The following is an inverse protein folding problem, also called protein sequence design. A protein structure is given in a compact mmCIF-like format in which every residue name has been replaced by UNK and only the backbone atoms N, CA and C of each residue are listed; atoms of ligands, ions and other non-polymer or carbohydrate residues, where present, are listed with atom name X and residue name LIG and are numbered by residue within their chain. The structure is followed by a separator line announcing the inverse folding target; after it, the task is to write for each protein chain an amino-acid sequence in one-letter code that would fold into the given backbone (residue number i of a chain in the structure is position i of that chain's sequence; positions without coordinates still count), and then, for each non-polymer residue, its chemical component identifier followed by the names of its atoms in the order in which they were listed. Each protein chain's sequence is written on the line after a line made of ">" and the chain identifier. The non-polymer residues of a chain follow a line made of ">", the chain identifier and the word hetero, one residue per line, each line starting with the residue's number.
data_IF_002072482919
#
_entry.id   IF_002072482919
#
_cell.length_a   1.000
_cell.length_b   1.000
_cell.length_c   1.000
_cell.angle_alpha   90.00
_cell.angle_beta   90.00
_cell.angle_gamma   90.00
#
_symmetry.space_group_name_H-M   'P 1'
#
loop_
_entity.id
_entity.type
_entity.pdbx_description
1 polymer ?
#
# COMPACT_ATOMS: atom_id res chain seq x y z
N UNK A 1 -12.22 22.45 55.15
CA UNK A 1 -12.36 21.72 53.84
C UNK A 1 -12.15 20.04 54.12
N UNK A 2 -13.29 19.34 53.83
CA UNK A 2 -13.04 18.00 53.93
C UNK A 2 -12.07 17.09 53.44
N UNK A 3 -11.13 16.81 54.23
CA UNK A 3 -9.69 16.06 53.78
C UNK A 3 -9.88 14.84 52.73
N UNK A 4 -11.45 14.41 52.86
CA UNK A 4 -11.92 13.76 51.19
C UNK A 4 -12.24 14.84 49.76
N UNK A 5 -11.84 15.94 49.98
CA UNK A 5 -12.09 17.10 48.82
C UNK A 5 -11.09 17.36 48.47
N UNK A 6 -9.92 17.11 49.28
CA UNK A 6 -8.31 16.99 48.83
C UNK A 6 -7.81 15.94 48.18
N UNK A 7 -8.09 15.03 48.76
CA UNK A 7 -7.69 13.72 48.29
C UNK A 7 -8.32 13.09 46.66
N UNK A 8 -9.46 13.76 46.77
CA UNK A 8 -10.44 13.39 44.90
C UNK A 8 -9.92 14.96 44.71
N UNK A 9 -9.64 15.66 44.83
CA UNK A 9 -8.65 16.71 43.79
C UNK A 9 -7.06 16.53 43.24
N UNK A 10 -6.34 15.78 44.40
CA UNK A 10 -5.22 14.99 44.07
C UNK A 10 -5.45 13.78 43.22
N UNK A 11 -6.14 13.00 43.30
CA UNK A 11 -6.37 12.03 41.94
C UNK A 11 -7.31 12.07 41.08
N UNK A 12 -7.66 13.27 41.03
CA UNK A 12 -8.19 13.65 39.86
C UNK A 12 -7.31 14.55 38.61
N UNK A 13 -6.58 15.40 39.56
CA UNK A 13 -5.08 15.90 39.41
C UNK A 13 -3.76 14.93 38.54
N UNK A 14 -3.70 14.00 39.17
CA UNK A 14 -3.08 12.88 39.18
C UNK A 14 -3.64 12.18 37.41
N UNK A 15 -4.86 11.70 37.56
CA UNK A 15 -5.34 11.26 36.31
C UNK A 15 -5.58 12.57 35.06
N UNK A 16 -5.49 13.41 35.33
CA UNK A 16 -5.31 14.43 34.08
C UNK A 16 -3.87 14.69 33.87
N UNK A 17 -2.68 14.56 34.55
CA UNK A 17 -1.56 14.40 34.59
C UNK A 17 -1.31 12.80 33.06
N UNK A 18 -1.85 11.87 33.49
CA UNK A 18 -1.82 10.81 33.17
C UNK A 18 -2.26 10.91 31.75
N UNK A 19 -3.55 11.64 31.67
CA UNK A 19 -3.64 11.32 30.17
C UNK A 19 -3.37 12.35 29.29
N UNK A 20 -2.75 12.90 29.88
CA UNK A 20 -2.19 14.05 29.33
C UNK A 20 -0.91 13.42 28.57
N UNK A 21 0.13 13.12 29.71
CA UNK A 21 1.69 12.40 29.13
C UNK A 21 0.84 11.35 27.74
N UNK A 22 -0.35 10.64 28.29
CA UNK A 22 -0.55 9.92 27.50
C UNK A 22 -1.20 9.90 26.10
N UNK A 23 -1.61 11.72 25.87
CA UNK A 23 -1.92 12.24 24.88
C UNK A 23 -0.56 12.57 24.15
N UNK A 24 0.16 12.95 24.74
CA UNK A 24 1.87 13.33 24.19
C UNK A 24 2.62 11.98 23.60
N UNK A 25 2.30 11.11 24.13
CA UNK A 25 3.06 9.99 23.27
C UNK A 25 2.22 9.37 22.52
N UNK A 26 0.82 9.59 22.39
CA UNK A 26 0.11 9.05 20.86
C UNK A 26 0.39 9.98 20.46
N UNK A 27 0.29 10.83 20.14
CA UNK A 27 0.94 12.42 19.76
C UNK A 27 2.03 12.44 18.87
N UNK A 28 3.04 11.93 19.93
CA UNK A 28 4.50 11.97 18.99
C UNK A 28 5.09 10.81 18.38
N UNK A 29 4.05 9.00 18.30
CA UNK A 29 4.04 8.06 17.85
C UNK A 29 3.49 8.74 16.41
N UNK A 30 2.07 9.33 16.47
CA UNK A 30 1.55 9.95 15.16
C UNK A 30 2.65 10.61 14.44
N UNK A 31 3.13 11.70 15.07
CA UNK A 31 4.04 12.83 14.58
C UNK A 31 5.34 12.08 13.82
N UNK A 32 5.93 11.08 14.44
CA UNK A 32 7.20 10.26 14.30
C UNK A 32 7.13 9.46 12.52
N UNK A 33 5.63 8.61 12.69
CA UNK A 33 5.45 7.55 11.95
C UNK A 33 4.86 8.01 10.29
N UNK A 34 4.98 9.29 10.29
CA UNK A 34 4.35 9.68 8.90
C UNK A 34 4.48 8.50 7.94
N UNK A 35 3.29 8.69 7.12
CA UNK A 35 2.71 8.21 5.93
C UNK A 35 3.98 7.23 4.82
N UNK A 36 3.64 5.99 5.19
CA UNK A 36 4.40 4.85 5.17
C UNK A 36 3.64 4.30 4.02
N UNK A 37 3.80 4.60 2.70
CA UNK A 37 2.94 3.81 1.28
C UNK A 37 3.91 2.51 1.52
N UNK A 38 3.68 1.31 2.01
CA UNK A 38 4.28 0.14 2.23
C UNK A 38 4.21 -0.39 0.72
N UNK A 39 4.69 0.25 -0.03
CA UNK A 39 4.73 -0.99 -1.28
C UNK A 39 5.35 -2.50 -0.82
N UNK A 40 4.53 -3.51 0.07
CA UNK A 40 5.26 -4.94 -0.27
C UNK A 40 5.16 -5.29 -1.22
N UNK A 41 6.17 -5.20 -2.27
CA UNK A 41 6.71 -6.03 -3.13
C UNK A 41 6.91 -7.51 -3.04
N UNK A 42 6.24 -8.38 -3.29
CA UNK A 42 6.51 -9.88 -3.55
C UNK A 42 7.90 -10.37 -2.62
N UNK A 43 7.38 -10.87 -1.52
CA UNK A 43 8.23 -11.85 -1.33
C UNK A 43 7.32 -13.77 -1.79
N UNK A 44 8.40 -13.63 -2.87
CA UNK A 44 7.82 -14.91 -4.06
C UNK A 44 9.56 -15.62 -3.13
N UNK A 45 8.82 -16.66 -2.13
CA UNK A 45 9.69 -18.12 -2.29
C UNK A 45 10.42 -18.16 -3.15
N UNK A 46 11.33 -18.13 -3.83
CA UNK A 46 12.16 -18.87 -5.13
C UNK A 46 13.41 -19.34 -4.81
N UNK A 47 13.29 -20.77 -4.93
CA UNK A 47 14.95 -21.15 -5.07
C UNK A 47 15.06 -22.34 -3.73
N UNK A 48 13.92 -23.47 -3.92
CA UNK A 48 14.42 -24.94 -3.78
C UNK A 48 14.58 -25.59 -5.26
N UNK A 49 15.70 -25.33 -5.64
CA UNK A 49 16.44 -26.30 -6.41
C UNK A 49 17.58 -26.80 -6.33
N UNK A 50 17.89 -27.64 -5.56
CA UNK A 50 19.61 -28.23 -5.57
C UNK A 50 19.30 -29.27 -6.23
N UNK A 51 19.88 -28.84 -7.34
CA UNK A 51 20.48 -30.15 -8.39
C UNK A 51 22.19 -29.55 -8.29
N UNK A 52 22.22 -31.03 -7.79
CA UNK A 52 24.11 -31.31 -7.41
C UNK A 52 24.31 -32.54 -8.49
N UNK A 53 24.76 -32.22 -9.84
CA UNK A 53 25.36 -32.95 -10.85
C UNK A 53 26.79 -32.46 -10.80
N UNK A 54 27.82 -33.64 -10.13
CA UNK A 54 28.53 -34.06 -10.78
C UNK A 54 30.07 -33.56 -11.36
N UNK A 55 30.86 -33.44 -10.68
CA UNK A 55 32.15 -33.11 -11.14
C UNK A 55 32.77 -34.27 -12.38
N UNK A 56 33.73 -33.39 -12.99
CA UNK A 56 34.43 -34.29 -14.50
C UNK A 56 35.12 -33.13 -15.16
N UNK A 57 36.30 -33.19 -14.66
CA UNK A 57 37.41 -32.28 -15.46
C UNK A 57 37.77 -33.27 -16.54
N UNK A 58 38.07 -32.83 -17.58
CA UNK A 58 39.46 -32.66 -18.27
C UNK A 58 39.80 -31.54 -19.30
N UNK A 59 40.76 -30.89 -19.07
CA UNK A 59 41.99 -30.21 -19.67
C UNK A 59 41.24 -29.93 -21.46
N UNK A 60 41.48 -28.67 -22.00
CA UNK A 60 42.38 -28.31 -23.39
C UNK A 60 43.02 -27.05 -22.98
N UNK A 61 44.27 -27.03 -23.75
CA UNK A 61 45.18 -25.79 -23.80
C UNK A 61 44.63 -25.44 -25.15
N UNK A 62 45.20 -23.74 -25.33
CA UNK A 62 45.57 -23.27 -26.28
C UNK A 62 44.76 -22.80 -28.14
N UNK A 63 45.21 -22.11 -27.86
CA UNK A 63 45.26 -21.18 -29.20
C UNK A 63 44.48 -20.07 -30.55
N UNK A 64 44.76 -19.25 -30.53
CA UNK A 64 44.45 -18.94 -32.26
C UNK A 64 42.59 -18.35 -32.74
N UNK A 65 42.36 -17.47 -33.20
CA UNK A 65 42.70 -16.30 -33.71
C UNK A 65 42.29 -16.72 -35.89
N UNK A 66 41.37 -16.44 -36.07
CA UNK A 66 41.08 -15.51 -37.36
C UNK A 66 39.47 -15.31 -37.73
N UNK A 67 39.86 -13.81 -37.74
CA UNK A 67 38.45 -13.09 -38.53
C UNK A 67 37.76 -14.20 -39.75
N UNK A 68 36.47 -14.22 -39.91
CA UNK A 68 35.58 -14.18 -40.62
C UNK A 68 34.21 -13.91 -40.77
N UNK A 69 33.80 -12.34 -41.29
CA UNK A 69 32.13 -11.68 -41.68
C UNK A 69 31.55 -12.96 -42.03
N UNK A 70 30.20 -12.59 -41.63
CA UNK A 70 28.51 -12.59 -42.33
C UNK A 70 27.58 -13.71 -42.15
N UNK A 71 26.60 -13.13 -40.81
CA UNK A 71 25.68 -13.77 -40.56
C UNK A 71 25.13 -12.58 -40.10
N UNK A 72 23.42 -12.65 -40.12
CA UNK A 72 22.38 -11.87 -40.64
C UNK A 72 22.52 -12.00 -38.66
N UNK A 73 21.11 -10.82 -38.27
CA UNK A 73 19.77 -10.77 -37.51
C UNK A 73 19.87 -11.93 -36.21
N UNK A 74 20.60 -11.24 -34.90
CA UNK A 74 18.85 -10.45 -34.04
C UNK A 74 19.67 -10.09 -32.52
N UNK A 75 19.17 -9.04 -32.72
CA UNK A 75 19.58 -8.04 -32.11
C UNK A 75 17.76 -8.83 -30.58
N UNK A 76 18.41 -8.96 -30.01
CA UNK A 76 17.04 -9.43 -28.69
C UNK A 76 16.07 -8.03 -29.12
N UNK A 77 15.14 -8.01 -29.56
CA UNK A 77 13.81 -7.49 -30.15
C UNK A 77 13.63 -7.25 -27.98
N UNK A 78 13.62 -6.22 -27.67
CA UNK A 78 13.03 -5.91 -26.37
C UNK A 78 11.63 -6.51 -26.57
N UNK A 79 11.53 -8.04 -26.25
CA UNK A 79 10.05 -8.63 -26.15
C UNK A 79 9.15 -7.43 -25.77
N UNK A 80 8.03 -7.70 -26.12
CA UNK A 80 6.87 -6.15 -25.52
C UNK A 80 6.88 -6.85 -24.02
N UNK A 81 7.09 -6.59 -23.42
CA UNK A 81 7.21 -6.66 -21.82
C UNK A 81 5.65 -5.70 -22.18
N UNK A 82 4.17 -6.13 -22.07
CA UNK A 82 3.44 -6.11 -21.61
C UNK A 82 4.08 -5.42 -19.89
N UNK A 83 4.56 -4.36 -19.67
CA UNK A 83 4.67 -4.33 -18.39
C UNK A 83 3.23 -3.79 -17.95
N UNK A 84 2.27 -4.55 -17.14
CA UNK A 84 0.85 -3.95 -17.18
C UNK A 84 0.95 -2.90 -17.11
N UNK A 85 0.46 -1.85 -17.87
CA UNK A 85 0.85 -0.66 -17.23
C UNK A 85 -0.10 -0.01 -15.74
N UNK A 86 1.30 0.64 -15.59
CA UNK A 86 1.36 0.80 -14.19
C UNK A 86 -0.08 1.75 -13.68
N UNK A 87 -1.12 0.94 -12.83
CA UNK A 87 -2.38 1.24 -12.83
C UNK A 87 -1.79 1.82 -11.29
N UNK A 88 -2.42 3.17 -11.05
CA UNK A 88 -2.41 3.71 -9.37
C UNK A 88 -3.54 4.46 -9.29
N UNK A 89 -3.35 4.46 -7.24
CA UNK A 89 -4.68 5.33 -7.10
C UNK A 89 -3.94 7.02 -6.66
N UNK A 90 -4.43 7.92 -7.48
CA UNK A 90 -3.92 9.31 -7.11
C UNK A 90 -5.25 9.55 -5.89
N UNK A 91 -4.37 10.86 -4.78
CA UNK A 91 -5.17 11.11 -3.88
C UNK A 91 -5.41 12.62 -5.00
N UNK A 92 -7.00 12.56 -5.00
CA UNK A 92 -7.32 14.07 -5.60
C UNK A 92 -7.77 14.83 -4.80
N UNK A 93 -8.32 14.50 -3.58
CA UNK A 93 -8.49 15.29 -2.46
C UNK A 93 -8.26 14.93 -0.90
N UNK A 94 -8.39 15.59 -0.31
CA UNK A 94 -7.85 15.36 1.09
C UNK A 94 -6.58 15.66 1.94
N UNK A 95 -6.23 15.84 2.92
CA UNK A 95 -4.83 15.73 3.81
C UNK A 95 -3.83 15.37 2.48
N UNK A 96 -4.05 14.38 1.69
CA UNK A 96 -2.71 13.63 1.23
C UNK A 96 -2.80 14.11 -0.24
N UNK A 97 -3.61 14.30 -0.87
CA UNK A 97 -3.72 15.27 -1.81
C UNK A 97 -2.94 15.20 -2.92
N UNK A 98 -2.36 14.75 -3.95
CA UNK A 98 -1.25 14.39 -5.14
C UNK A 98 -0.01 12.94 -4.78
N UNK A 99 -0.80 12.49 -3.12
CA UNK A 99 0.28 11.15 -3.01
C UNK A 99 -0.49 10.18 -3.88
N UNK A 100 0.66 9.33 -4.88
CA UNK A 100 0.15 8.22 -5.63
C UNK A 100 0.48 6.79 -4.94
N UNK A 101 -0.36 5.82 -5.45
CA UNK A 101 -0.02 4.60 -4.78
C UNK A 101 -0.07 3.64 -5.86
N UNK A 102 0.75 2.90 -6.12
CA UNK A 102 1.13 1.92 -7.40
C UNK A 102 0.32 0.78 -7.33
N UNK A 103 -1.04 0.44 -8.15
CA UNK A 103 -1.90 -0.91 -7.73
C UNK A 103 -0.98 -1.64 -8.75
N UNK A 104 -0.72 -3.31 -7.78
CA UNK A 104 0.48 -4.20 -8.46
C UNK A 104 -0.78 -5.51 -8.30
N UNK A 105 -0.72 -6.74 -8.21
CA UNK A 105 -1.29 -7.86 -8.21
C UNK A 105 -1.97 -8.28 -6.99
N UNK A 106 -1.56 -7.06 -5.97
CA UNK A 106 -2.19 -7.94 -4.32
C UNK A 106 -3.45 -6.52 -4.47
N UNK A 107 -4.64 -6.74 -3.58
CA UNK A 107 -5.37 -5.40 -3.33
C UNK A 107 -4.63 -4.71 -2.12
N UNK A 108 -4.98 -3.36 -2.51
CA UNK A 108 -4.47 -2.43 -1.28
C UNK A 108 -6.11 -2.26 -0.22
N UNK A 109 -5.62 -1.97 0.62
CA UNK A 109 -6.02 -1.29 1.84
C UNK A 109 -6.04 0.03 2.03
N UNK A 110 -7.47 0.63 2.20
CA UNK A 110 -7.66 2.35 3.14
C UNK A 110 -7.84 2.20 4.05
N UNK A 111 -7.44 2.90 5.12
CA UNK A 111 -8.37 3.36 6.43
C UNK A 111 -6.91 4.08 7.24
N UNK A 112 -7.84 3.96 8.62
CA UNK A 112 -6.77 4.62 9.84
C UNK A 112 -5.87 3.81 10.27
N UNK A 113 -6.28 2.25 9.91
CA UNK A 113 -5.02 1.67 11.03
C UNK A 113 -3.28 2.05 10.45
N UNK A 114 -2.69 1.66 11.32
CA UNK A 114 -1.33 1.60 10.48
C UNK A 114 -1.09 0.64 9.79
N UNK A 115 -1.90 -0.54 9.99
CA UNK A 115 -1.91 -2.11 8.99
C UNK A 115 -2.41 -1.71 7.45
N UNK A 116 -3.45 -0.49 7.52
CA UNK A 116 -3.80 -0.20 6.25
C UNK A 116 -2.21 -0.02 5.16
N UNK A 117 -2.91 -0.01 4.00
CA UNK A 117 -1.72 0.57 2.78
C UNK A 117 -1.49 1.53 2.56
N UNK A 118 -2.62 2.82 2.48
CA UNK A 118 -3.24 4.09 2.79
C UNK A 118 -4.05 4.72 4.09
N UNK A 119 -2.66 4.88 4.76
CA UNK A 119 -3.40 5.11 6.07
C UNK A 119 -3.95 6.57 6.15
N UNK A 120 -5.36 6.68 6.11
CA UNK A 120 -5.99 7.90 6.44
C UNK A 120 -6.18 8.24 7.53
N UNK A 121 -5.49 9.93 7.77
CA UNK A 121 -5.36 10.25 9.42
C UNK A 121 -6.53 11.20 9.28
N UNK A 122 -7.80 11.02 9.55
CA UNK A 122 -9.41 10.90 9.56
C UNK A 122 -10.29 10.14 10.19
N UNK A 123 -11.10 11.51 11.26
CA UNK A 123 -11.98 10.55 12.01
C UNK A 123 -13.09 10.04 11.47
N UNK A 124 -13.79 10.05 10.10
CA UNK A 124 -14.46 9.80 9.21
C UNK A 124 -14.01 8.35 8.68
N UNK A 125 -12.96 7.97 8.79
CA UNK A 125 -12.29 6.89 7.79
C UNK A 125 -11.97 5.53 8.97
N UNK A 126 -12.72 4.70 8.87
CA UNK A 126 -13.00 3.46 9.76
C UNK A 126 -11.19 2.77 9.66
N UNK A 127 -10.39 1.97 10.98
CA UNK A 127 -9.32 1.18 10.66
C UNK A 127 -8.76 0.98 9.72
N UNK A 128 -10.20 -0.31 9.11
CA UNK A 128 -10.24 -0.59 7.79
C UNK A 128 -11.46 -0.33 6.85
N UNK A 129 -11.07 0.47 5.68
CA UNK A 129 -11.99 1.52 5.91
C UNK A 129 -12.82 0.73 4.70
N UNK A 130 -11.65 0.51 3.29
CA UNK A 130 -12.38 -0.13 2.30
C UNK A 130 -11.21 -0.83 1.54
N UNK A 131 -10.98 -1.54 0.53
CA UNK A 131 -10.48 -3.23 -0.06
C UNK A 131 -10.57 -2.33 -2.14
N UNK A 132 -9.03 -1.95 -2.36
CA UNK A 132 -9.31 -1.95 -3.92
C UNK A 132 -8.51 -3.29 -4.43
N UNK A 133 -8.99 -3.97 -5.27
CA UNK A 133 -8.53 -5.19 -5.89
C UNK A 133 -8.74 -5.44 -7.07
N UNK A 134 -7.77 -6.23 -7.91
CA UNK A 134 -8.04 -6.59 -9.26
C UNK A 134 -8.57 -7.87 -9.23
N UNK A 135 -9.44 -8.26 -10.12
CA UNK A 135 -10.17 -9.58 -10.53
C UNK A 135 -10.27 -9.18 -12.31
N UNK A 136 -9.60 -10.34 -12.67
CA UNK A 136 -9.74 -10.33 -13.81
C UNK A 136 -9.30 -9.33 -14.64
N UNK A 137 -7.91 -8.58 -14.36
CA UNK A 137 -7.66 -7.57 -14.90
C UNK A 137 -8.59 -6.08 -14.85
N UNK A 138 -9.54 -6.33 -13.97
CA UNK A 138 -10.81 -5.10 -13.64
C UNK A 138 -10.55 -4.76 -12.17
N UNK A 139 -10.26 -3.26 -11.99
CA UNK A 139 -10.29 -3.16 -10.25
C UNK A 139 -11.14 -2.91 -10.20
N UNK A 140 -11.63 -3.25 -8.47
CA UNK A 140 -13.44 -3.14 -8.08
C UNK A 140 -12.36 -2.41 -6.71
N UNK A 141 -13.54 -1.91 -6.07
CA UNK A 141 -13.83 -1.49 -4.79
C UNK A 141 -14.79 -1.69 -3.49
N UNK A 142 -14.56 -2.39 -2.16
CA UNK A 142 -15.18 -2.68 -1.68
C UNK A 142 -15.03 -1.85 0.20
N UNK A 143 -16.58 -1.76 0.39
CA UNK A 143 -16.79 -1.35 1.58
C UNK A 143 -16.41 -2.49 2.53
N UNK A 144 -15.43 -1.95 3.65
CA UNK A 144 -15.21 -3.44 4.79
C UNK A 144 -16.04 -3.13 6.27
N UNK A 145 -17.25 -2.62 5.64
CA UNK A 145 -18.23 -2.36 6.92
C UNK A 145 -17.56 -1.22 7.80
N UNK A 146 -17.62 -0.22 7.01
CA UNK A 146 -17.37 1.16 7.10
C UNK A 146 -18.49 1.89 7.63
N UNK A 147 -18.27 3.03 8.61
CA UNK A 147 -19.00 3.67 9.95
C UNK A 147 -19.99 4.52 8.23
N UNK A 148 -19.18 5.25 8.32
CA UNK A 148 -19.45 6.38 7.25
C UNK A 148 -20.04 5.70 5.40
N UNK A 149 -19.50 4.54 5.33
CA UNK A 149 -19.43 4.15 4.00
C UNK A 149 -18.16 4.83 2.84
N UNK A 150 -17.89 3.69 1.98
CA UNK A 150 -17.35 4.40 0.93
C UNK A 150 -18.23 4.64 -0.56
N UNK A 151 -18.38 5.48 -1.12
CA UNK A 151 -18.72 6.76 -2.36
C UNK A 151 -17.85 6.29 -3.34
N UNK A 152 -18.80 6.05 -4.32
CA UNK A 152 -17.87 5.73 -6.05
C UNK A 152 -18.81 6.49 -6.77
N UNK A 153 -18.58 7.90 -6.91
CA UNK A 153 -18.82 9.01 -7.83
C UNK A 153 -19.57 9.90 -6.99
N UNK A 154 -20.78 10.13 -6.79
CA UNK A 154 -22.12 10.31 -6.03
C UNK A 154 -23.07 9.02 -5.44
N UNK A 155 -22.34 8.14 -6.05
CA UNK A 155 -23.01 6.45 -5.14
C UNK A 155 -22.24 6.22 -4.07
N UNK A 156 -23.12 5.21 -2.74
CA UNK A 156 -22.55 4.69 -1.96
C UNK A 156 -22.70 2.98 -2.30
N UNK A 157 -21.81 2.56 -2.44
CA UNK A 157 -21.28 1.14 -2.57
C UNK A 157 -21.73 0.48 -1.37
N UNK A 158 -22.55 -1.09 -1.72
CA UNK A 158 -22.16 -1.92 -0.37
C UNK A 158 -22.17 -2.95 -1.29
N UNK A 159 -21.71 -3.24 -1.90
CA UNK A 159 -21.71 -4.81 -2.40
C UNK A 159 -20.17 -4.41 -3.19
N UNK A 160 -18.96 -5.25 -3.82
CA UNK A 160 -17.96 -4.75 -4.78
C UNK A 160 -18.21 -4.17 -5.80
N UNK A 161 -17.92 -3.17 -6.24
CA UNK A 161 -18.51 -2.27 -7.18
C UNK A 161 -16.98 -1.91 -7.94
N UNK A 162 -17.24 -2.19 -9.49
CA UNK A 162 -16.36 -2.20 -10.87
C UNK A 162 -15.93 -0.85 -10.66
N UNK A 163 -14.84 -0.57 -10.85
CA UNK A 163 -14.02 0.85 -10.54
C UNK A 163 -13.44 1.46 -11.91
N UNK A 164 -13.65 2.33 -12.79
CA UNK A 164 -13.61 2.67 -13.59
C UNK A 164 -12.51 3.86 -13.66
N UNK A 165 -11.31 4.26 -14.70
CA UNK A 165 -10.60 5.00 -15.07
C UNK A 165 -10.92 6.49 -14.42
N UNK A 166 -10.61 7.15 -13.40
CA UNK A 166 -11.04 8.50 -13.39
C UNK A 166 -12.03 8.79 -12.95
N UNK A 167 -13.20 7.60 -12.44
CA UNK A 167 -13.98 7.75 -11.53
C UNK A 167 -13.34 8.45 -10.07
N UNK A 168 -13.92 9.01 -9.63
CA UNK A 168 -13.68 9.44 -7.82
C UNK A 168 -14.17 8.68 -6.59
N UNK A 169 -13.28 7.93 -6.05
CA UNK A 169 -14.06 7.58 -4.70
C UNK A 169 -13.37 8.25 -3.37
N UNK A 170 -14.75 8.61 -2.77
CA UNK A 170 -15.05 9.11 -1.57
C UNK A 170 -14.59 8.27 -0.38
N UNK A 171 -13.82 8.20 0.72
CA UNK A 171 -13.53 7.62 1.92
C UNK A 171 -12.86 8.56 2.73
N UNK A 172 -14.37 8.80 3.81
CA UNK A 172 -14.14 9.79 4.96
C UNK A 172 -14.54 10.78 4.28
N UNK A 173 -12.90 11.73 4.30
CA UNK A 173 -12.64 13.32 3.71
C UNK A 173 -11.68 13.27 2.44
N UNK A 174 -11.11 12.09 1.99
CA UNK A 174 -10.52 11.47 1.38
C UNK A 174 -10.69 11.21 0.18
N UNK A 175 -10.45 11.51 -1.35
CA UNK A 175 -10.58 11.38 -2.58
C UNK A 175 -9.59 10.96 -3.21
N UNK A 176 -9.85 9.84 -4.08
CA UNK A 176 -9.10 8.58 -4.77
C UNK A 176 -9.47 8.61 -5.83
N UNK A 177 -8.77 8.54 -6.73
CA UNK A 177 -8.67 8.30 -8.03
C UNK A 177 -8.19 7.12 -9.02
N UNK A 178 -8.29 6.60 -9.72
CA UNK A 178 -7.91 5.35 -10.19
C UNK A 178 -7.39 5.70 -11.86
N UNK A 179 -5.68 5.79 -11.97
CA UNK A 179 -5.10 6.08 -13.19
C UNK A 179 -4.24 5.15 -13.29
N UNK A 180 -4.24 5.89 -14.98
CA UNK A 180 -3.18 4.95 -15.36
C UNK A 180 -1.75 5.45 -16.04
#
# INVERSE_FOLDING_TARGET
>A
MSAFVVSLLRLGFLALLWVFIFAVLVTIKNDVFGTRVSSRSGLTRSGLSRSSSRAGDPRVSSAQAVSARSGRHNSPLPAPSSAPARTHLVVSGGSLTGSTIPLGTSSVTVGRSPDSALVLDDGYTSARHARFFNQGGEWFVEDLNSTNGTWVGSERIYEPTRLTYGTPVTIGKTTLELRR
#
